data_IF_005187353567
#
_entry.id   IF_005187353567
#
_cell.length_a   1.000
_cell.length_b   1.000
_cell.length_c   1.000
_cell.angle_alpha   90.00
_cell.angle_beta   90.00
_cell.angle_gamma   90.00
#
_symmetry.space_group_name_H-M   'P 1'
#
loop_
_entity.id
_entity.type
_entity.pdbx_description
1 polymer ?
#
# COMPACT_ATOMS: atom_id res chain seq x y z
N UNK A 1 -15.42 1.90 -34.50
CA UNK A 1 -15.25 4.09 -33.73
C UNK A 1 -14.64 3.95 -32.46
N UNK A 2 -13.66 4.70 -32.55
CA UNK A 2 -13.02 5.11 -31.59
C UNK A 2 -13.30 6.30 -30.83
N UNK A 3 -13.64 5.50 -29.14
CA UNK A 3 -14.31 6.31 -28.63
C UNK A 3 -13.47 7.51 -28.20
N UNK A 4 -14.00 8.89 -28.16
CA UNK A 4 -12.95 9.84 -27.23
C UNK A 4 -12.45 9.78 -26.18
N UNK A 5 -11.49 9.76 -25.97
CA UNK A 5 -11.03 9.76 -24.70
C UNK A 5 -11.06 10.69 -24.19
N UNK A 6 -12.11 10.97 -22.93
CA UNK A 6 -12.18 11.71 -21.78
C UNK A 6 -11.51 11.95 -21.20
N UNK A 7 -11.20 13.13 -21.64
CA UNK A 7 -10.03 13.71 -20.45
C UNK A 7 -10.32 14.43 -19.01
N UNK A 8 -9.97 13.87 -17.70
CA UNK A 8 -11.26 14.23 -16.81
C UNK A 8 -9.67 15.03 -16.30
N UNK A 9 -9.87 16.45 -16.34
CA UNK A 9 -9.55 17.18 -15.39
C UNK A 9 -9.08 16.87 -13.76
N UNK A 10 -7.83 16.83 -13.62
CA UNK A 10 -7.99 16.50 -12.30
C UNK A 10 -7.85 17.77 -10.90
N UNK A 11 -8.67 17.96 -10.41
CA UNK A 11 -8.81 19.14 -9.52
C UNK A 11 -8.35 18.38 -8.19
N UNK A 12 -7.12 19.60 -7.48
CA UNK A 12 -6.96 19.31 -6.07
C UNK A 12 -7.40 20.86 -5.33
N UNK A 13 -8.17 20.17 -4.32
CA UNK A 13 -8.77 20.42 -3.16
C UNK A 13 -7.71 21.34 -2.39
N UNK A 14 -8.01 22.46 -1.73
CA UNK A 14 -7.09 23.50 -1.48
C UNK A 14 -6.54 23.19 0.24
N UNK A 15 -7.73 22.38 0.65
CA UNK A 15 -7.31 21.81 1.92
C UNK A 15 -6.54 20.09 1.80
N UNK A 16 -6.27 19.95 0.53
CA UNK A 16 -5.63 18.31 0.77
C UNK A 16 -4.66 17.88 1.41
N UNK A 17 -4.57 17.49 2.73
CA UNK A 17 -3.41 17.01 3.58
C UNK A 17 -3.20 16.03 2.70
N UNK A 18 -1.16 16.26 2.37
CA UNK A 18 -0.84 15.11 2.28
C UNK A 18 -0.65 13.76 3.34
N UNK A 19 -0.89 12.93 3.20
CA UNK A 19 -0.39 11.84 4.30
C UNK A 19 1.10 10.46 4.08
N UNK A 20 1.51 11.07 5.10
CA UNK A 20 2.74 9.74 5.24
C UNK A 20 2.30 8.75 5.34
N UNK A 21 2.96 8.10 4.68
CA UNK A 21 3.02 5.69 5.17
C UNK A 21 3.70 5.59 4.21
N UNK A 22 4.75 4.39 5.12
CA UNK A 22 5.92 4.06 5.02
C UNK A 22 5.39 1.95 4.85
N UNK A 23 4.19 1.93 5.41
CA UNK A 23 3.77 0.38 4.87
C UNK A 23 2.69 0.09 4.56
N UNK A 24 2.18 -0.62 3.66
CA UNK A 24 0.36 -0.93 3.18
C UNK A 24 -0.15 -2.44 3.48
N UNK A 25 -1.14 -2.42 3.86
CA UNK A 25 -1.78 -3.80 4.33
C UNK A 25 -2.52 -3.73 3.27
N UNK A 26 -2.71 -4.85 2.25
CA UNK A 26 -3.97 -5.30 0.99
C UNK A 26 -4.11 -6.38 1.69
N UNK A 27 -5.44 -5.72 1.79
CA UNK A 27 -6.81 -7.25 1.76
C UNK A 27 -7.70 -6.67 0.95
N UNK A 28 -8.52 -7.86 0.63
CA UNK A 28 -10.06 -7.68 -0.59
C UNK A 28 -11.12 -8.58 0.28
N UNK A 29 -12.20 -8.65 -0.86
CA UNK A 29 -13.28 -9.08 -0.34
C UNK A 29 -13.91 -9.51 -1.87
N UNK A 30 -14.86 -9.92 -2.09
CA UNK A 30 -15.03 -10.48 -3.83
C UNK A 30 -15.51 -9.43 -4.78
N UNK A 31 -15.36 -7.99 -3.87
CA UNK A 31 -16.20 -6.82 -4.82
C UNK A 31 -14.97 -5.32 -4.82
N UNK A 32 -14.02 -5.69 -3.89
CA UNK A 32 -13.27 -4.77 -3.05
C UNK A 32 -12.06 -5.28 -2.73
N UNK A 33 -11.02 -4.12 -3.23
CA UNK A 33 -9.32 -4.39 -3.01
C UNK A 33 -9.63 -2.92 -1.37
N UNK A 34 -8.98 -3.61 -0.63
CA UNK A 34 -8.80 -2.61 0.57
C UNK A 34 -7.45 -2.53 0.89
N UNK A 35 -6.56 -0.88 1.01
CA UNK A 35 -5.81 -0.59 0.83
C UNK A 35 -5.37 0.31 2.09
N UNK A 36 -4.68 -0.12 3.04
CA UNK A 36 -4.91 0.67 4.65
C UNK A 36 -3.23 1.35 4.49
N UNK A 37 -3.20 2.31 4.15
CA UNK A 37 -1.91 2.88 4.52
C UNK A 37 -1.46 3.39 5.74
N UNK A 38 -0.42 2.52 5.97
CA UNK A 38 0.08 2.49 7.49
C UNK A 38 1.38 3.30 7.72
N UNK A 39 1.55 3.96 9.03
CA UNK A 39 2.73 4.66 9.78
C UNK A 39 3.35 3.79 10.49
N UNK A 40 4.31 3.65 10.93
CA UNK A 40 5.14 2.73 11.90
C UNK A 40 6.41 3.26 12.31
N UNK A 41 6.46 3.70 13.98
CA UNK A 41 7.49 4.86 13.79
C UNK A 41 8.48 3.84 14.23
N UNK A 42 9.75 4.11 14.53
CA UNK A 42 10.71 2.93 14.83
C UNK A 42 10.71 3.31 16.81
N UNK A 43 10.01 4.31 17.56
CA UNK A 43 9.78 3.92 18.83
C UNK A 43 8.65 4.18 19.08
N UNK A 44 7.72 3.71 18.54
CA UNK A 44 6.27 3.51 18.99
C UNK A 44 5.56 2.48 18.52
N UNK A 45 5.71 1.32 18.82
CA UNK A 45 5.27 0.27 18.97
C UNK A 45 4.00 -0.29 18.68
N UNK A 46 3.10 0.44 17.94
CA UNK A 46 1.88 0.86 17.70
C UNK A 46 2.05 0.73 15.86
N UNK A 47 1.64 0.15 15.21
CA UNK A 47 1.53 0.86 13.72
C UNK A 47 -0.08 1.72 13.39
N UNK A 48 -0.29 2.75 13.38
CA UNK A 48 -1.16 3.26 12.95
C UNK A 48 -1.84 3.55 11.38
N UNK A 49 -2.89 2.89 11.17
CA UNK A 49 -3.71 3.69 9.65
C UNK A 49 -3.79 5.31 9.78
N UNK A 50 -2.98 5.53 8.66
CA UNK A 50 -3.64 6.76 8.25
C UNK A 50 -4.67 6.93 7.30
N UNK A 51 -4.37 6.46 6.98
CA UNK A 51 -5.77 6.50 5.16
C UNK A 51 -6.05 4.84 4.68
N UNK A 52 -7.09 5.13 4.65
CA UNK A 52 -8.30 4.04 3.64
C UNK A 52 -8.60 4.03 2.57
N UNK A 53 -8.05 3.69 1.76
CA UNK A 53 -8.45 3.20 0.37
C UNK A 53 -8.98 2.56 -0.07
N UNK A 54 -10.42 1.75 -0.53
CA UNK A 54 -11.14 0.85 -1.43
C UNK A 54 -11.41 1.38 -2.71
N UNK A 55 -11.12 0.42 -3.72
CA UNK A 55 -10.96 0.16 -5.04
C UNK A 55 -11.46 -0.81 -5.82
N UNK A 56 -11.94 -1.15 -6.75
CA UNK A 56 -12.85 -2.31 -6.99
C UNK A 56 -11.40 -2.86 -7.75
N UNK A 57 -11.57 -4.13 -7.79
CA UNK A 57 -10.78 -5.19 -8.69
C UNK A 57 -9.76 -4.38 -10.38
N UNK A 58 -10.80 -3.61 -10.90
CA UNK A 58 -10.83 -3.17 -12.11
C UNK A 58 -9.88 -2.09 -12.03
N UNK A 59 -9.98 -0.85 -11.19
CA UNK A 59 -9.11 -0.25 -10.70
C UNK A 59 -8.20 0.19 -9.86
N UNK A 60 -8.35 -1.30 -9.14
CA UNK A 60 -6.80 -1.48 -8.39
C UNK A 60 -5.79 -2.27 -9.64
N UNK A 61 -6.36 -2.77 -10.53
CA UNK A 61 -5.05 -3.38 -11.28
C UNK A 61 -4.89 -2.20 -12.28
N UNK A 62 -5.48 -1.01 -12.90
CA UNK A 62 -5.28 0.09 -13.54
C UNK A 62 -3.84 0.83 -12.51
N UNK A 63 -4.17 1.16 -11.63
CA UNK A 63 -2.91 1.25 -10.24
C UNK A 63 -2.13 0.70 -11.02
N UNK A 64 -1.75 -0.63 -9.94
CA UNK A 64 -1.13 -1.29 -10.53
C UNK A 64 0.17 -0.83 -11.44
N UNK A 65 -0.38 -1.09 -12.29
CA UNK A 65 0.27 -0.69 -13.60
C UNK A 65 0.83 0.79 -13.56
N UNK A 66 -0.18 1.60 -13.48
CA UNK A 66 0.41 3.14 -13.59
C UNK A 66 1.29 3.49 -12.33
N UNK A 67 1.42 2.83 -11.27
CA UNK A 67 2.52 2.78 -10.79
C UNK A 67 3.75 2.21 -10.48
N UNK A 68 3.83 1.23 -11.13
CA UNK A 68 4.65 -0.05 -11.47
C UNK A 68 6.01 1.04 -13.28
N UNK A 69 4.99 1.67 -13.84
CA UNK A 69 5.60 2.47 -14.57
C UNK A 69 6.27 3.65 -14.08
N UNK A 70 5.40 3.95 -13.23
CA UNK A 70 6.03 5.76 -12.39
C UNK A 70 7.25 4.81 -11.94
N UNK A 71 7.38 3.86 -11.46
CA UNK A 71 8.68 3.40 -10.70
C UNK A 71 9.50 2.98 -10.99
N UNK A 72 9.30 2.35 -12.00
CA UNK A 72 10.60 2.42 -12.89
C UNK A 72 11.21 3.54 -13.91
N UNK A 73 10.20 4.56 -14.14
CA UNK A 73 10.82 6.00 -15.03
C UNK A 73 11.59 6.43 -13.65
N UNK A 74 10.87 6.71 -12.58
CA UNK A 74 11.99 6.93 -11.12
C UNK A 74 13.19 6.33 -11.34
N UNK A 75 13.16 5.14 -11.39
CA UNK A 75 14.50 4.40 -11.14
C UNK A 75 15.21 4.68 -12.07
N UNK A 76 15.09 4.68 -13.34
CA UNK A 76 16.24 4.84 -14.92
C UNK A 76 16.22 6.45 -14.88
N UNK A 77 15.88 7.34 -13.88
CA UNK A 77 16.38 8.77 -13.31
C UNK A 77 17.32 8.95 -12.22
N UNK A 78 16.76 8.18 -11.26
CA UNK A 78 17.18 7.90 -10.03
C UNK A 78 18.46 7.09 -9.08
N UNK A 79 18.42 6.04 -9.80
CA UNK A 79 19.03 4.57 -10.03
C UNK A 79 17.90 3.72 -9.15
N UNK A 80 18.46 2.51 -9.05
CA UNK A 80 17.42 1.40 -8.46
C UNK A 80 17.35 1.60 -7.15
N UNK A 81 15.73 1.46 -6.92
CA UNK A 81 15.47 1.31 -5.35
C UNK A 81 15.57 0.13 -4.95
N UNK A 82 17.05 0.29 -3.91
CA UNK A 82 17.44 -0.74 -2.88
C UNK A 82 16.05 -1.53 -2.34
N UNK A 83 15.61 -2.59 -2.61
CA UNK A 83 14.34 -3.27 -1.79
C UNK A 83 14.99 -3.95 -1.04
N UNK A 84 14.52 -4.02 0.64
CA UNK A 84 15.63 -4.57 1.51
C UNK A 84 14.71 -6.21 1.34
N UNK A 85 14.81 -6.99 0.12
CA UNK A 85 14.15 -8.31 0.04
C UNK A 85 15.45 -9.71 0.65
N UNK A 86 15.64 -9.09 1.82
CA UNK A 86 16.39 -10.23 2.47
C UNK A 86 16.57 -9.92 4.05
N UNK A 87 15.63 -8.81 4.54
CA UNK A 87 15.75 -8.54 5.71
C UNK A 87 14.20 -8.91 6.23
N UNK A 88 13.45 -9.76 6.87
CA UNK A 88 12.20 -10.16 7.36
C UNK A 88 11.02 -8.75 7.00
N UNK A 89 10.36 -8.96 5.85
CA UNK A 89 9.14 -8.28 5.95
C UNK A 89 8.46 -7.29 7.24
N UNK A 90 8.41 -6.12 7.16
CA UNK A 90 7.74 -5.33 8.26
C UNK A 90 6.42 -6.04 8.78
N UNK A 91 5.94 -6.84 7.95
CA UNK A 91 4.76 -7.81 8.47
C UNK A 91 5.44 -9.23 9.28
N UNK A 92 6.33 -9.57 8.78
CA UNK A 92 7.14 -10.70 9.41
C UNK A 92 7.12 -10.42 10.80
N UNK A 93 8.07 -8.99 11.03
CA UNK A 93 8.14 -8.22 12.30
C UNK A 93 7.14 -7.81 13.29
N UNK A 94 6.05 -7.60 12.66
CA UNK A 94 4.82 -7.24 13.23
C UNK A 94 4.11 -8.24 13.85
N UNK A 95 3.98 -9.41 12.74
CA UNK A 95 2.77 -11.43 13.35
C UNK A 95 3.79 -12.38 13.50
N UNK A 96 5.04 -12.20 13.16
CA UNK A 96 5.65 -13.37 13.62
C UNK A 96 5.77 -13.63 15.37
N UNK A 97 5.20 -12.79 15.95
CA UNK A 97 5.95 -13.27 17.39
C UNK A 97 4.45 -13.46 17.83
N UNK A 98 2.92 -13.87 17.42
CA UNK A 98 1.88 -14.45 17.87
C UNK A 98 2.47 -15.84 17.80
N UNK A 99 2.55 -16.24 18.72
CA UNK A 99 1.80 -17.98 19.22
C UNK A 99 1.02 -18.30 19.88
N UNK A 100 0.24 -18.72 18.63
CA UNK A 100 -0.67 -19.60 19.19
C UNK A 100 -0.61 -20.21 21.03
N UNK A 101 -1.07 -20.34 21.93
CA UNK A 101 -1.10 -20.39 22.98
C UNK A 101 -1.56 -21.25 22.63
N UNK A 102 -1.41 -23.13 22.02
CA UNK A 102 -1.94 -24.12 22.40
C UNK A 102 -2.24 -24.16 23.96
N UNK A 103 -3.24 -24.86 24.26
CA UNK A 103 -3.44 -24.66 25.64
C UNK A 103 -2.75 -26.28 26.25
N UNK A 104 -2.44 -25.82 27.42
CA UNK A 104 -2.64 -26.84 28.27
C UNK A 104 -3.95 -27.81 28.18
N UNK A 105 -3.41 -28.67 27.61
CA UNK A 105 -4.55 -30.33 28.51
C UNK A 105 -3.38 -31.37 27.20
N UNK A 106 -3.52 -32.26 28.47
CA UNK A 106 -2.69 -33.97 29.07
C UNK A 106 -0.96 -33.91 28.90
#
# INVERSE_FOLDING_TARGET
MTQPQRQVKLELPAGLSAVYSNAVIVSQTNTEIVLDFIQVMPNDPRARVQSRVVMTPTSAKAFLQALSQNLERYEQKHGEIQSQAGSSTLADQLFGNVKPEDGEDE
#
